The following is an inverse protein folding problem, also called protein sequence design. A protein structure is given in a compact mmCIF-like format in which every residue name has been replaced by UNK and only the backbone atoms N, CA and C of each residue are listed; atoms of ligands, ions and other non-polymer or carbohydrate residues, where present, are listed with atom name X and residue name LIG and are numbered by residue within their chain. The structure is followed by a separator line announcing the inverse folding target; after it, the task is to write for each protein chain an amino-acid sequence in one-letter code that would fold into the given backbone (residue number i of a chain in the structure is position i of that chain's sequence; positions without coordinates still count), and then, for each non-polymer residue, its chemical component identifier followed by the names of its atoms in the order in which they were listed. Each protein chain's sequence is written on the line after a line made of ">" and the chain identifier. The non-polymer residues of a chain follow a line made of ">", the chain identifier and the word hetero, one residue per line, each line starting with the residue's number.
data_IF_381071883255
#
_entry.id   IF_381071883255
#
_cell.length_a   1.000
_cell.length_b   1.000
_cell.length_c   1.000
_cell.angle_alpha   90.00
_cell.angle_beta   90.00
_cell.angle_gamma   90.00
#
_symmetry.space_group_name_H-M   'P 1'
#
loop_
_entity.id
_entity.type
_entity.pdbx_description
1 polymer ?
#
# COMPACT_ATOMS: atom_id res chain seq x y z
N UNK A 1 15.14 11.89 -7.37
CA UNK A 1 16.35 13.27 -6.61
C UNK A 1 17.46 12.31 -6.60
N UNK A 2 18.51 12.70 -6.63
CA UNK A 2 19.55 11.36 -6.45
C UNK A 2 20.46 11.69 -5.28
N UNK A 3 20.61 11.27 -4.39
CA UNK A 3 21.69 10.72 -2.75
C UNK A 3 22.55 12.19 -3.26
N UNK A 4 23.08 12.22 -4.45
CA UNK A 4 23.91 13.45 -4.51
C UNK A 4 23.22 14.62 -4.64
N UNK A 5 22.21 15.24 -4.75
CA UNK A 5 20.85 16.10 -5.34
C UNK A 5 20.69 16.69 -4.22
N UNK A 6 20.69 15.55 -3.04
CA UNK A 6 20.09 15.99 -1.53
C UNK A 6 21.09 16.55 -0.73
N UNK A 7 22.42 15.78 -0.86
CA UNK A 7 23.47 16.36 -0.15
C UNK A 7 23.96 17.85 -0.23
N UNK A 8 23.79 18.05 -1.72
CA UNK A 8 24.24 19.05 -2.98
C UNK A 8 23.37 20.53 -1.84
N UNK A 9 22.24 20.32 -1.59
CA UNK A 9 20.89 20.80 -0.66
C UNK A 9 20.78 21.48 0.31
N UNK A 10 22.18 20.44 1.16
CA UNK A 10 22.36 20.40 3.03
C UNK A 10 23.51 21.15 2.73
N UNK A 11 23.68 21.82 3.96
CA UNK A 11 25.02 22.44 4.54
C UNK A 11 26.49 21.68 4.34
N UNK A 12 26.46 20.37 3.43
CA UNK A 12 27.20 19.45 4.18
C UNK A 12 28.46 20.07 2.46
N UNK A 13 28.03 20.89 1.86
CA UNK A 13 28.63 21.05 0.64
C UNK A 13 29.65 21.96 0.56
N UNK A 14 29.42 23.16 1.96
CA UNK A 14 30.19 23.62 2.68
C UNK A 14 31.48 23.27 3.74
N UNK A 15 31.40 21.81 4.01
CA UNK A 15 32.58 21.51 4.35
C UNK A 15 33.56 20.34 3.66
N UNK A 16 32.63 19.81 3.11
CA UNK A 16 32.88 18.43 2.66
C UNK A 16 33.04 18.88 0.99
N UNK A 17 34.14 17.88 0.12
CA UNK A 17 34.74 18.55 -0.95
C UNK A 17 33.60 16.88 -2.00
N UNK A 18 33.63 17.84 -3.07
CA UNK A 18 32.48 16.66 -4.00
C UNK A 18 33.32 15.09 -4.07
N UNK A 19 34.41 14.84 -3.99
CA UNK A 19 34.84 13.41 -3.90
C UNK A 19 34.67 12.95 -2.38
N UNK A 20 34.62 13.62 -1.33
CA UNK A 20 33.95 12.75 -0.41
C UNK A 20 32.42 12.83 -0.05
N UNK A 21 31.63 13.80 -0.90
CA UNK A 21 30.48 13.72 -0.83
C UNK A 21 29.82 12.68 -1.71
N UNK A 22 30.60 11.98 -2.86
CA UNK A 22 30.57 11.13 -3.83
C UNK A 22 30.83 9.62 -3.00
N UNK A 23 31.98 9.96 -2.16
CA UNK A 23 31.99 8.56 -0.95
C UNK A 23 30.71 8.16 0.13
N UNK A 24 30.74 9.93 0.80
CA UNK A 24 29.36 9.14 2.10
C UNK A 24 28.08 8.59 1.54
N UNK A 25 27.65 8.79 0.03
CA UNK A 25 26.49 8.11 -0.50
C UNK A 25 26.26 6.50 0.11
N UNK A 26 28.10 5.83 -0.30
CA UNK A 26 27.45 4.74 -0.04
C UNK A 26 27.67 4.21 1.24
N UNK A 27 27.90 5.33 2.61
CA UNK A 27 27.50 4.86 3.72
C UNK A 27 26.00 5.52 4.12
N UNK A 28 25.22 5.75 3.27
CA UNK A 28 23.88 6.14 4.17
C UNK A 28 23.07 5.18 4.00
N UNK A 29 22.54 4.90 5.19
CA UNK A 29 21.96 3.34 5.44
C UNK A 29 20.39 4.56 6.17
N UNK A 30 18.78 3.38 5.46
CA UNK A 30 17.73 3.62 5.64
C UNK A 30 17.56 3.66 7.60
N UNK A 31 17.67 4.24 8.41
CA UNK A 31 17.66 4.44 9.42
C UNK A 31 16.51 2.60 9.96
N UNK A 32 15.72 2.66 9.79
CA UNK A 32 14.28 1.74 9.69
C UNK A 32 14.72 0.21 8.98
N UNK A 33 15.40 0.19 8.34
CA UNK A 33 15.76 -1.12 7.44
C UNK A 33 17.55 -1.81 7.35
N UNK A 34 17.78 -0.19 7.85
CA UNK A 34 19.56 -1.06 7.81
C UNK A 34 20.10 -1.08 6.62
N UNK A 35 19.54 -1.08 5.21
CA UNK A 35 20.01 -1.06 3.98
C UNK A 35 20.20 0.19 3.42
N UNK A 36 21.46 -0.21 2.82
CA UNK A 36 22.34 0.78 2.00
C UNK A 36 21.34 1.19 1.04
N UNK A 37 21.12 2.66 0.90
CA UNK A 37 20.82 3.49 -0.17
C UNK A 37 21.61 3.36 -1.56
N UNK A 38 21.56 2.09 -1.98
CA UNK A 38 22.31 2.06 -3.51
C UNK A 38 21.57 3.41 -4.70
N UNK A 39 21.20 4.06 -4.57
CA UNK A 39 20.26 4.69 -5.44
C UNK A 39 19.91 6.48 -5.13
N UNK A 40 18.53 6.60 -5.50
CA UNK A 40 18.50 8.30 -5.07
C UNK A 40 17.39 7.81 -3.62
N UNK A 41 17.85 9.00 -3.17
CA UNK A 41 17.02 9.20 -1.78
C UNK A 41 16.32 10.49 -2.24
N UNK A 42 14.95 9.89 -2.39
CA UNK A 42 13.87 11.36 -3.23
C UNK A 42 13.65 12.44 -1.53
N UNK A 43 13.44 13.10 -1.48
CA UNK A 43 13.46 14.15 -0.31
C UNK A 43 12.17 14.49 -1.16
N UNK A 44 11.14 13.64 -0.18
CA UNK A 44 9.41 14.24 -0.95
C UNK A 44 9.23 16.22 -0.18
N UNK A 45 9.31 16.91 -0.98
CA UNK A 45 9.06 18.22 -0.80
C UNK A 45 7.59 18.54 0.09
N UNK A 46 7.72 17.76 0.90
CA UNK A 46 5.88 17.93 1.55
C UNK A 46 5.75 19.71 1.40
N UNK A 47 4.30 20.33 1.24
CA UNK A 47 4.03 21.52 1.44
C UNK A 47 3.28 21.84 2.88
N UNK A 48 3.76 20.73 3.94
CA UNK A 48 3.14 20.68 5.12
C UNK A 48 3.58 21.97 6.31
N UNK A 49 2.68 22.98 6.54
CA UNK A 49 3.16 23.68 7.26
C UNK A 49 3.81 23.27 8.84
N UNK A 50 3.98 21.90 9.47
CA UNK A 50 4.74 21.45 10.52
C UNK A 50 5.27 19.96 10.08
N UNK A 51 6.03 20.12 9.35
CA UNK A 51 7.11 18.40 8.71
C UNK A 51 7.34 17.50 10.30
N UNK A 52 8.18 18.83 11.38
CA UNK A 52 8.67 18.01 12.55
C UNK A 52 7.92 17.60 13.38
N UNK A 53 6.65 18.35 13.37
CA UNK A 53 5.49 17.80 14.34
C UNK A 53 4.82 16.02 13.63
N UNK A 54 4.67 16.07 12.29
CA UNK A 54 4.21 14.97 12.20
C UNK A 54 5.11 13.83 12.09
N UNK A 55 6.36 14.13 11.37
CA UNK A 55 7.43 12.89 11.87
C UNK A 55 7.25 12.26 13.70
N UNK A 56 7.21 13.53 14.10
CA UNK A 56 7.58 13.12 15.60
C UNK A 56 5.88 12.11 16.00
N UNK A 57 4.61 12.45 15.62
CA UNK A 57 3.43 11.69 15.73
C UNK A 57 3.39 10.42 14.91
N UNK A 58 4.40 9.80 13.99
CA UNK A 58 4.27 8.87 13.26
C UNK A 58 5.17 7.79 13.53
N UNK A 59 6.52 8.46 14.33
CA UNK A 59 7.30 7.73 14.96
C UNK A 59 6.95 7.31 16.34
N UNK A 60 6.17 8.35 17.18
CA UNK A 60 5.25 7.10 18.94
C UNK A 60 4.34 6.36 18.01
N UNK A 61 3.42 6.81 16.90
CA UNK A 61 2.21 5.79 16.70
C UNK A 61 3.49 4.63 16.10
N UNK A 62 4.22 4.43 15.41
CA UNK A 62 5.45 3.66 15.41
C UNK A 62 5.68 2.41 16.61
N UNK A 63 5.84 3.19 17.69
CA UNK A 63 6.08 2.48 19.35
C UNK A 63 5.03 2.07 19.65
N UNK A 64 3.93 2.59 19.50
CA UNK A 64 2.47 1.76 20.07
C UNK A 64 1.91 0.76 18.89
N UNK A 65 2.65 0.72 17.66
CA UNK A 65 2.22 -0.28 16.81
C UNK A 65 2.86 -1.49 17.03
N UNK A 66 4.12 -1.39 17.79
CA UNK A 66 4.92 -2.38 18.31
C UNK A 66 4.68 -2.51 19.65
N UNK A 67 4.50 -2.47 20.32
CA UNK A 67 4.80 -2.45 21.48
C UNK A 67 3.50 -2.80 22.05
N UNK A 68 2.27 -2.34 21.47
CA UNK A 68 0.94 -1.70 22.65
C UNK A 68 -0.61 -1.47 21.14
N UNK A 69 -0.55 -2.38 20.37
CA UNK A 69 -1.34 -2.38 19.00
C UNK A 69 -2.61 -1.79 19.16
N UNK A 70 -2.90 -2.35 20.59
CA UNK A 70 -4.34 -1.95 20.45
C UNK A 70 -4.85 -0.82 21.45
N UNK A 71 -3.69 -0.19 21.84
CA UNK A 71 -3.81 1.20 21.93
C UNK A 71 -3.36 2.41 21.53
N UNK A 72 -3.82 2.33 19.91
CA UNK A 72 -3.42 3.24 19.10
C UNK A 72 -4.00 4.41 19.17
N UNK A 73 -5.33 4.37 19.96
CA UNK A 73 -6.49 5.11 19.78
C UNK A 73 -6.21 5.97 21.00
N UNK A 74 -5.42 5.69 21.77
CA UNK A 74 -4.94 6.68 23.08
C UNK A 74 -4.16 7.91 22.42
N UNK A 75 -3.86 7.74 21.18
CA UNK A 75 -3.01 8.50 20.55
C UNK A 75 -3.66 9.66 19.87
N UNK A 76 -3.32 10.85 20.09
CA UNK A 76 -4.34 12.13 19.40
C UNK A 76 -4.32 12.06 17.95
N UNK A 77 -2.65 11.86 17.54
CA UNK A 77 -3.42 11.78 15.84
C UNK A 77 -4.33 10.44 15.27
N UNK A 78 -4.12 9.22 15.79
CA UNK A 78 -4.66 8.19 15.34
C UNK A 78 -6.28 8.48 15.79
N UNK A 79 -6.36 9.42 16.36
CA UNK A 79 -8.01 9.80 16.95
C UNK A 79 -8.68 10.44 15.28
N UNK A 80 -7.46 11.47 15.12
CA UNK A 80 -8.21 12.07 14.13
C UNK A 80 -8.10 11.93 12.82
N UNK A 81 -7.11 10.83 12.84
CA UNK A 81 -7.00 9.83 11.68
C UNK A 81 -8.63 8.99 11.77
N UNK A 82 -8.90 8.30 12.94
CA UNK A 82 -10.40 7.98 12.73
C UNK A 82 -11.89 8.88 12.17
N UNK A 83 -11.32 10.14 13.43
CA UNK A 83 -12.51 10.85 12.76
C UNK A 83 -12.86 11.77 11.76
N UNK A 84 -11.30 12.07 10.89
CA UNK A 84 -11.88 12.23 9.42
C UNK A 84 -12.24 11.48 8.79
N UNK A 85 -11.48 9.83 8.71
CA UNK A 85 -12.39 9.28 7.79
C UNK A 85 -13.32 8.67 7.74
N UNK A 86 -14.04 8.93 9.37
CA UNK A 86 -16.02 9.03 9.49
C UNK A 86 -16.50 10.21 8.87
N UNK A 87 -16.09 11.10 8.88
CA UNK A 87 -16.09 12.56 8.09
C UNK A 87 -16.24 12.59 6.93
N UNK A 88 -15.21 12.12 6.20
CA UNK A 88 -15.19 12.48 4.62
C UNK A 88 -15.66 11.51 4.05
N UNK A 89 -16.45 10.18 4.74
CA UNK A 89 -17.08 9.19 3.56
C UNK A 89 -18.48 9.56 3.23
N UNK A 90 -18.75 10.81 3.60
CA UNK A 90 -20.02 11.23 2.66
C UNK A 90 -19.99 11.89 1.37
N UNK A 91 -18.73 12.33 1.17
CA UNK A 91 -17.93 12.98 0.33
C UNK A 91 -17.17 11.92 -0.72
N UNK A 92 -16.55 11.10 0.12
CA UNK A 92 -15.60 9.94 -0.86
C UNK A 92 -15.87 9.81 -2.34
N UNK A 93 -14.92 9.47 -3.17
CA UNK A 93 -14.78 8.92 -4.47
C UNK A 93 -15.59 7.97 -4.97
N UNK A 94 -16.16 7.57 -5.49
CA UNK A 94 -16.59 6.58 -6.17
C UNK A 94 -15.78 5.76 -7.26
N UNK A 95 -15.55 4.39 -7.17
CA UNK A 95 -14.95 3.15 -8.12
C UNK A 95 -16.16 3.26 -9.17
N UNK A 96 -16.35 3.53 -10.09
CA UNK A 96 -17.50 3.64 -10.89
C UNK A 96 -17.82 1.82 -11.21
N UNK A 97 -18.74 1.24 -11.74
CA UNK A 97 -19.50 0.04 -12.18
C UNK A 97 -18.58 -0.06 -13.69
N UNK A 98 -17.63 -1.51 -13.81
CA UNK A 98 -17.59 -1.02 -15.62
C UNK A 98 -16.13 -0.88 -15.01
N UNK A 99 -15.44 -0.57 -14.00
CA UNK A 99 -14.15 -0.33 -14.09
C UNK A 99 -13.15 -1.58 -14.27
N UNK A 100 -12.37 -1.93 -14.86
CA UNK A 100 -10.79 -3.09 -15.09
C UNK A 100 -10.08 -3.09 -13.97
N UNK A 101 -10.17 -3.84 -13.03
CA UNK A 101 -9.02 -4.46 -12.19
C UNK A 101 -8.44 -5.45 -12.53
N UNK A 102 -7.43 -6.08 -11.97
CA UNK A 102 -6.48 -6.87 -12.25
C UNK A 102 -6.15 -7.67 -10.94
N UNK A 103 -5.81 -9.16 -11.15
CA UNK A 103 -5.61 -9.71 -10.28
C UNK A 103 -4.38 -11.16 -10.81
N UNK A 104 -2.95 -11.14 -10.24
CA UNK A 104 -2.33 -12.25 -10.84
C UNK A 104 -2.35 -13.18 -9.69
N UNK A 105 -2.05 -14.05 -10.12
CA UNK A 105 -2.07 -15.52 -9.66
C UNK A 105 -1.01 -16.08 -10.07
N UNK A 106 0.05 -16.98 -9.27
CA UNK A 106 0.67 -18.18 -9.67
C UNK A 106 0.57 -19.17 -10.49
N UNK A 107 0.62 -19.89 -11.99
CA UNK A 107 -0.11 -20.81 -12.44
C UNK A 107 -0.13 -21.60 -11.53
N UNK A 108 0.85 -22.11 -11.00
CA UNK A 108 1.01 -23.41 -9.55
C UNK A 108 0.12 -23.78 -9.05
N UNK A 109 -0.35 -22.10 -8.44
CA UNK A 109 -1.28 -21.84 -6.87
C UNK A 109 -2.68 -22.02 -7.47
N UNK A 110 -2.87 -22.14 -8.58
CA UNK A 110 -4.29 -22.37 -9.27
C UNK A 110 -4.42 -23.73 -9.73
N UNK A 111 -3.28 -24.14 -10.55
CA UNK A 111 -2.95 -25.99 -11.05
C UNK A 111 -3.44 -26.62 -9.41
N UNK A 112 -2.61 -26.91 -8.45
CA UNK A 112 -2.56 -27.50 -7.85
C UNK A 112 -3.86 -27.11 -6.80
N UNK A 113 -4.95 -26.52 -6.70
CA UNK A 113 -5.95 -26.10 -6.09
C UNK A 113 -7.02 -26.96 -6.91
N UNK A 114 -6.43 -27.48 -8.03
CA UNK A 114 -7.67 -28.00 -8.68
C UNK A 114 -9.02 -27.16 -9.25
N UNK A 115 -8.67 -25.71 -9.42
CA UNK A 115 -9.50 -24.81 -9.82
C UNK A 115 -9.47 -24.65 -11.06
N UNK A 116 -10.29 -24.11 -12.01
CA UNK A 116 -10.38 -24.12 -13.14
C UNK A 116 -10.01 -22.34 -13.40
N UNK A 117 -8.94 -22.24 -14.46
CA UNK A 117 -8.67 -21.03 -14.38
C UNK A 117 -9.58 -20.17 -15.15
N UNK A 118 -10.65 -20.54 -16.06
CA UNK A 118 -11.86 -19.43 -16.21
C UNK A 118 -12.98 -19.31 -15.17
N UNK A 119 -13.02 -19.67 -13.97
CA UNK A 119 -13.78 -19.46 -12.51
C UNK A 119 -13.41 -18.27 -12.18
N UNK A 120 -14.02 -17.34 -11.42
CA UNK A 120 -13.85 -16.19 -11.16
C UNK A 120 -13.60 -16.88 -9.18
N UNK A 121 -13.64 -17.72 -9.06
CA UNK A 121 -13.76 -17.78 -7.39
C UNK A 121 -12.00 -18.43 -7.40
N UNK A 122 -11.75 -18.42 -8.53
CA UNK A 122 -10.15 -18.72 -8.89
C UNK A 122 -9.23 -17.61 -8.70
N UNK A 123 -9.87 -16.68 -8.39
CA UNK A 123 -9.04 -14.78 -8.33
C UNK A 123 -9.91 -14.79 -6.71
N UNK A 124 -10.69 -15.37 -6.02
CA UNK A 124 -11.30 -15.07 -4.52
C UNK A 124 -10.50 -14.78 -3.90
N UNK A 125 -10.10 -14.02 -2.42
CA UNK A 125 -9.45 -13.86 -1.00
C UNK A 125 -9.45 -15.67 -0.71
N UNK A 126 -8.54 -16.54 -0.14
CA UNK A 126 -8.37 -17.20 0.35
C UNK A 126 -9.46 -17.33 1.17
N UNK A 127 -9.57 -18.87 1.92
CA UNK A 127 -10.95 -19.18 2.80
C UNK A 127 -10.06 -18.36 3.62
N UNK A 128 -10.85 -18.39 4.96
CA UNK A 128 -10.88 -17.48 5.92
C UNK A 128 -9.31 -18.24 6.95
N UNK A 129 -9.37 -19.92 6.96
CA UNK A 129 -8.77 -20.54 7.75
C UNK A 129 -7.27 -20.62 7.37
N UNK A 130 -7.02 -19.89 5.73
CA UNK A 130 -5.77 -19.72 5.06
C UNK A 130 -5.17 -18.42 4.92
N UNK A 131 -6.16 -17.49 5.54
CA UNK A 131 -5.56 -15.45 5.25
C UNK A 131 -4.84 -15.48 6.90
N UNK A 132 -3.57 -15.38 6.08
CA UNK A 132 -2.36 -14.32 6.91
C UNK A 132 -2.59 -12.99 6.85
N UNK A 133 -1.73 -12.31 7.96
CA UNK A 133 -1.68 -10.87 8.18
C UNK A 133 -1.09 -10.60 6.96
N UNK A 134 -1.98 -9.40 5.88
CA UNK A 134 -1.61 -8.24 5.11
C UNK A 134 -1.91 -7.25 5.88
N UNK A 135 -0.97 -6.28 4.03
CA UNK A 135 -0.87 -4.74 4.79
C UNK A 135 -2.19 -4.32 5.49
N UNK A 136 -3.35 -4.74 4.86
CA UNK A 136 -4.83 -4.31 5.24
C UNK A 136 -5.52 -5.07 5.74
N UNK A 137 -5.19 -6.57 6.25
CA UNK A 137 -6.15 -7.17 6.87
C UNK A 137 -5.42 -7.84 7.91
N UNK A 138 -6.17 -8.77 8.64
CA UNK A 138 -5.43 -9.22 10.14
C UNK A 138 -5.85 -10.87 9.51
N UNK A 139 -5.68 -11.49 10.39
CA UNK A 139 -5.33 -13.42 10.29
C UNK A 139 -6.72 -13.55 10.27
N UNK A 140 -7.21 -14.46 9.38
CA UNK A 140 -8.29 -14.85 9.57
C UNK A 140 -9.67 -13.72 8.76
N UNK A 141 -8.97 -12.75 8.39
CA UNK A 141 -9.57 -11.62 7.42
C UNK A 141 -9.67 -11.55 6.14
N UNK A 142 -10.27 -12.42 5.13
CA UNK A 142 -10.02 -12.21 3.85
C UNK A 142 -10.74 -10.66 3.28
N UNK A 143 -9.83 -9.99 2.71
CA UNK A 143 -9.58 -8.86 1.60
C UNK A 143 -9.41 -9.47 0.31
N UNK A 144 -9.97 -8.53 -0.62
CA UNK A 144 -9.72 -8.69 -1.83
C UNK A 144 -8.62 -7.81 -2.90
N UNK A 145 -7.37 -8.24 -2.58
CA UNK A 145 -6.29 -7.17 -3.24
C UNK A 145 -6.20 -7.16 -4.91
N UNK A 146 -6.68 -5.98 -5.27
CA UNK A 146 -6.53 -6.03 -7.01
C UNK A 146 -5.72 -4.75 -7.50
N UNK A 147 -5.53 -4.66 -8.44
CA UNK A 147 -4.38 -3.80 -9.08
C UNK A 147 -4.91 -2.90 -10.27
N UNK A 148 -4.38 -1.64 -10.14
CA UNK A 148 -5.05 -0.99 -11.55
C UNK A 148 -4.12 -1.23 -12.58
N UNK A 149 -3.56 -1.88 -13.02
CA UNK A 149 -2.79 -2.67 -14.31
C UNK A 149 -2.53 -3.69 -14.36
N UNK A 150 -2.68 -4.57 -14.92
CA UNK A 150 -1.84 -5.82 -15.49
C UNK A 150 -0.35 -6.20 -14.56
N UNK A 151 0.56 -4.81 -14.94
CA UNK A 151 2.02 -4.53 -14.91
C UNK A 151 2.04 -4.73 -13.14
N UNK A 152 0.70 -3.98 -12.91
CA UNK A 152 1.13 -3.93 -11.32
C UNK A 152 0.59 -5.07 -10.73
N UNK A 153 -0.51 -5.76 -11.47
CA UNK A 153 -0.73 -6.78 -10.74
C UNK A 153 0.33 -8.08 -10.91
N UNK A 154 0.89 -8.28 -11.91
CA UNK A 154 1.56 -8.85 -12.12
C UNK A 154 3.11 -8.94 -11.35
N UNK A 155 3.72 -7.47 -10.86
CA UNK A 155 4.80 -7.37 -10.19
C UNK A 155 4.28 -7.52 -8.59
N UNK A 156 3.26 -7.22 -8.06
CA UNK A 156 2.86 -7.85 -6.76
C UNK A 156 2.90 -9.36 -6.23
N UNK A 157 3.04 -10.17 -7.68
CA UNK A 157 3.10 -11.62 -7.34
C UNK A 157 5.01 -11.68 -6.39
N UNK A 158 5.52 -11.18 -7.25
CA UNK A 158 6.95 -11.05 -6.33
C UNK A 158 7.84 -11.87 -6.51
N UNK A 159 7.45 -12.92 -8.10
CA UNK A 159 7.98 -13.74 -8.31
C UNK A 159 8.88 -13.21 -9.80
N UNK A 160 10.00 -12.75 -10.02
CA UNK A 160 10.08 -12.79 -11.71
C UNK A 160 10.41 -13.78 -12.36
N UNK A 161 9.87 -13.67 -13.62
CA UNK A 161 9.97 -15.13 -14.67
C UNK A 161 9.06 -15.83 -14.26
N UNK A 162 8.21 -16.16 -13.07
CA UNK A 162 7.58 -17.51 -12.62
C UNK A 162 6.25 -16.76 -13.45
N UNK A 163 5.67 -18.54 -14.33
CA UNK A 163 4.36 -18.47 -14.69
C UNK A 163 3.29 -17.71 -14.10
N UNK A 164 2.57 -16.80 -14.43
CA UNK A 164 1.41 -16.64 -13.74
C UNK A 164 0.11 -16.22 -14.64
N UNK A 165 -1.19 -15.83 -14.05
CA UNK A 165 -2.03 -15.85 -14.88
C UNK A 165 -2.80 -14.21 -14.11
N UNK A 166 -3.49 -13.55 -15.34
CA UNK A 166 -3.44 -12.15 -15.03
C UNK A 166 -5.12 -12.40 -14.99
N UNK A 167 -5.89 -11.74 -13.83
CA UNK A 167 -7.77 -12.29 -14.16
C UNK A 167 -7.81 -10.47 -14.55
N UNK A 168 -8.40 -9.77 -15.78
CA UNK A 168 -9.29 -8.62 -15.78
C UNK A 168 -10.60 -9.11 -14.76
N UNK A 169 -10.70 -8.30 -14.07
CA UNK A 169 -12.11 -8.48 -13.53
C UNK A 169 -12.63 -6.94 -13.64
N UNK A 170 -13.65 -6.76 -13.61
CA UNK A 170 -14.76 -5.69 -14.04
C UNK A 170 -15.50 -5.68 -12.72
N UNK A 171 -15.96 -4.26 -12.14
CA UNK A 171 -16.56 -3.94 -11.42
C UNK A 171 -18.13 -3.96 -11.65
N UNK A 172 -19.04 -4.76 -10.62
CA UNK A 172 -20.29 -5.00 -11.15
C UNK A 172 -21.10 -3.85 -10.22
N UNK A 173 -20.65 -3.21 -9.27
CA UNK A 173 -21.56 -2.31 -8.73
C UNK A 173 -20.45 -0.72 -8.35
N UNK A 174 -20.73 0.25 -8.36
CA UNK A 174 -20.06 1.72 -7.77
C UNK A 174 -19.31 1.14 -6.22
N UNK A 175 -18.28 1.32 -6.16
CA UNK A 175 -17.45 1.00 -4.81
C UNK A 175 -17.10 2.89 -4.08
N UNK A 176 -17.42 2.79 -2.84
CA UNK A 176 -17.14 4.21 -2.27
C UNK A 176 -15.65 3.83 -1.83
N UNK A 177 -14.92 4.51 -2.17
CA UNK A 177 -13.46 4.52 -2.38
C UNK A 177 -12.29 5.54 -1.01
N UNK A 178 -11.44 5.13 0.09
CA UNK A 178 -10.64 5.96 0.66
C UNK A 178 -9.53 6.01 -0.26
N UNK A 179 -9.37 7.25 -1.23
CA UNK A 179 -7.85 7.31 -1.78
C UNK A 179 -7.26 7.51 -0.92
N UNK A 180 -5.83 7.02 -0.57
CA UNK A 180 -4.54 7.25 -0.35
C UNK A 180 -3.70 7.84 -1.24
N UNK A 181 -3.84 7.34 -2.79
CA UNK A 181 -3.37 7.71 -3.89
C UNK A 181 -3.30 9.40 -4.23
N UNK A 182 -4.81 9.83 -4.54
CA UNK A 182 -4.94 11.55 -4.94
C UNK A 182 -5.84 11.78 -3.91
N UNK A 183 -5.10 12.68 -2.87
CA UNK A 183 -5.81 13.24 -2.29
C UNK A 183 -5.90 14.53 -2.64
N UNK A 184 -6.86 15.45 -2.79
CA UNK A 184 -7.25 16.21 -2.67
C UNK A 184 -6.73 17.50 -2.08
N UNK A 185 -6.05 18.51 -2.23
CA UNK A 185 -5.74 19.71 -1.94
C UNK A 185 -6.73 20.49 -1.53
N UNK A 186 -7.61 20.42 -1.44
CA UNK A 186 -8.84 21.58 -0.92
C UNK A 186 -9.67 20.83 0.38
N UNK A 187 -9.32 18.99 0.26
CA UNK A 187 -10.28 18.07 1.70
C UNK A 187 -9.60 19.08 3.08
N UNK A 188 -10.26 19.20 3.35
CA UNK A 188 -10.21 19.85 5.04
C UNK A 188 -8.64 18.58 5.89
N UNK A 189 -8.87 17.43 5.69
CA UNK A 189 -8.35 16.57 6.04
C UNK A 189 -6.31 16.50 5.10
N UNK A 190 -6.67 17.18 4.05
CA UNK A 190 -5.19 17.10 3.44
C UNK A 190 -3.66 17.41 4.45
N UNK A 191 -3.57 17.73 5.25
CA UNK A 191 -2.47 18.01 6.03
C UNK A 191 -2.75 16.90 7.00
N UNK A 192 -3.48 15.80 7.57
CA UNK A 192 -3.67 14.76 8.13
C UNK A 192 -2.67 13.38 6.92
N UNK A 193 -3.97 13.49 6.02
CA UNK A 193 -3.72 12.30 5.45
C UNK A 193 -3.18 12.10 4.11
N UNK A 194 -1.89 13.08 3.72
CA UNK A 194 -0.86 13.35 2.63
C UNK A 194 0.15 12.90 3.10
N UNK A 195 0.38 13.44 4.60
CA UNK A 195 1.39 12.95 4.86
C UNK A 195 1.65 11.47 5.42
N UNK A 196 0.81 11.08 6.18
CA UNK A 196 0.09 9.60 6.85
C UNK A 196 0.14 8.61 5.27
N UNK A 197 -0.33 8.83 3.92
CA UNK A 197 -0.81 8.10 3.12
C UNK A 197 1.12 7.84 2.40
N UNK A 198 1.86 9.00 2.70
CA UNK A 198 3.34 8.75 2.37
C UNK A 198 4.04 8.40 3.14
N UNK A 199 4.16 8.11 4.49
CA UNK A 199 4.50 8.08 5.26
C UNK A 199 5.04 6.34 5.83
N UNK A 200 5.85 5.84 5.87
CA UNK A 200 6.34 4.66 6.25
C UNK A 200 5.14 3.60 7.58
N UNK A 201 4.52 4.55 7.64
CA UNK A 201 3.30 3.84 8.67
C UNK A 201 2.30 2.89 7.29
N UNK A 202 2.04 3.51 6.01
CA UNK A 202 1.69 3.12 4.59
C UNK A 202 1.92 2.71 3.77
N UNK A 203 3.55 3.80 3.47
CA UNK A 203 3.82 3.47 1.94
C UNK A 203 5.14 2.09 1.77
N UNK A 204 5.34 2.17 3.37
CA UNK A 204 7.27 1.67 2.97
C UNK A 204 6.96 0.35 2.79
N UNK A 205 7.26 -0.26 1.53
CA UNK A 205 7.67 -1.97 1.66
C UNK A 205 8.97 -2.27 2.33
N UNK A 206 7.98 -3.67 2.47
CA UNK A 206 8.38 -4.33 4.00
C UNK A 206 8.37 -6.23 3.66
N UNK A 207 9.54 -6.56 3.79
CA UNK A 207 10.03 -8.02 3.68
C UNK A 207 10.20 -8.25 4.92
N UNK A 208 9.77 -8.73 5.51
CA UNK A 208 9.59 -9.98 6.77
C UNK A 208 9.48 -11.06 7.32
N UNK A 209 10.14 -11.71 7.52
CA UNK A 209 9.72 -13.32 7.92
C UNK A 209 8.86 -13.23 9.42
N UNK A 210 7.94 -14.26 9.11
CA UNK A 210 7.01 -14.09 10.21
C UNK A 210 5.72 -14.21 9.57
N UNK A 211 4.72 -15.12 10.50
CA UNK A 211 3.50 -14.96 10.28
C UNK A 211 2.65 -13.46 11.17
N UNK A 212 3.45 -13.15 12.05
CA UNK A 212 2.88 -11.36 12.36
C UNK A 212 3.60 -10.21 11.66
N UNK A 213 3.06 -9.23 11.43
CA UNK A 213 3.96 -8.29 10.94
C UNK A 213 3.52 -7.23 11.24
N UNK A 214 4.58 -6.63 12.22
CA UNK A 214 4.33 -5.45 13.06
C UNK A 214 4.44 -4.22 12.24
N UNK A 215 4.97 -4.54 11.24
CA UNK A 215 4.63 -3.20 10.36
C UNK A 215 3.70 -2.54 9.72
N UNK A 216 2.50 -3.79 9.85
CA UNK A 216 1.15 -3.13 9.15
C UNK A 216 0.05 -2.85 9.77
N UNK A 217 0.74 -3.18 11.59
CA UNK A 217 -0.74 -2.87 12.41
C UNK A 217 -1.30 -0.93 11.98
N UNK A 218 -0.29 -0.16 11.90
CA UNK A 218 -1.33 0.76 11.28
C UNK A 218 -2.34 0.99 9.98
N UNK A 219 -1.76 0.29 8.85
CA UNK A 219 -2.69 -0.02 7.89
C UNK A 219 -3.65 -0.69 7.91
N UNK A 220 -3.29 -1.79 9.05
CA UNK A 220 -4.63 -2.32 9.55
C UNK A 220 -5.87 -1.57 10.16
N UNK A 221 -5.25 -0.56 11.33
CA UNK A 221 -5.83 0.02 12.03
C UNK A 221 -6.69 1.36 10.59
N UNK A 222 -5.95 1.69 9.65
CA UNK A 222 -6.54 2.64 8.75
C UNK A 222 -7.80 1.74 7.63
N UNK A 223 -7.39 0.31 7.84
CA UNK A 223 -8.27 -0.47 6.86
C UNK A 223 -9.97 -0.56 8.10
N UNK A 224 -9.85 -1.34 9.06
CA UNK A 224 -10.28 -0.81 10.69
C UNK A 224 -11.14 0.15 10.35
N UNK A 225 -10.56 1.53 10.63
CA UNK A 225 -11.45 2.73 10.25
C UNK A 225 -11.86 3.01 9.14
N UNK A 226 -11.51 2.72 8.28
CA UNK A 226 -12.09 3.14 6.42
C UNK A 226 -13.94 1.73 6.28
N UNK A 227 -13.61 0.68 7.17
CA UNK A 227 -14.56 -0.66 7.38
C UNK A 227 -15.54 0.22 7.90
N UNK A 228 -15.19 0.77 9.22
CA UNK A 228 -16.22 0.91 10.36
C UNK A 228 -16.71 2.38 10.13
N UNK A 229 -16.66 3.14 9.13
CA UNK A 229 -17.07 4.03 8.07
C UNK A 229 -17.96 4.06 7.00
N UNK A 230 -17.97 2.52 6.82
CA UNK A 230 -18.98 2.58 5.35
C UNK A 230 -18.25 2.58 4.22
N UNK A 231 -16.61 2.72 3.90
CA UNK A 231 -15.86 2.47 2.79
C UNK A 231 -15.94 0.71 2.12
N UNK A 232 -16.25 0.79 1.18
CA UNK A 232 -16.47 -0.46 0.16
C UNK A 232 -14.39 -0.96 -0.02
N UNK A 233 -13.55 0.20 -0.14
CA UNK A 233 -12.00 0.07 -0.63
C UNK A 233 -11.76 0.82 0.04
N UNK A 234 -9.87 0.76 -0.06
CA UNK A 234 -9.20 1.81 -0.09
C UNK A 234 -8.26 1.61 -1.15
N UNK A 235 -8.02 2.60 -2.19
CA UNK A 235 -6.92 2.59 -2.90
C UNK A 235 -5.50 3.11 -2.71
N UNK A 236 -4.77 2.95 -2.75
CA UNK A 236 -3.06 3.20 -2.26
C UNK A 236 -1.88 2.81 -3.24
N UNK A 237 -1.20 3.46 -3.14
CA UNK A 237 0.52 3.65 -4.43
C UNK A 237 1.27 2.27 -4.38
N UNK A 238 1.24 1.43 -4.88
CA UNK A 238 2.22 0.58 -5.24
C UNK A 238 3.32 0.88 -4.47
N UNK A 239 4.05 -0.43 -4.65
CA UNK A 239 5.40 -0.57 -3.86
C UNK A 239 6.44 -1.16 -4.91
N UNK A 240 5.85 -1.14 -5.61
CA UNK A 240 6.45 -2.08 -6.77
C UNK A 240 6.04 -1.94 -8.32
N UNK A 241 5.49 -0.48 -8.57
CA UNK A 241 5.34 0.19 -9.67
C UNK A 241 5.40 1.79 -9.39
N UNK A 242 5.90 2.42 -9.76
CA UNK A 242 5.73 3.67 -9.25
C UNK A 242 4.10 4.60 -9.71
N UNK A 243 3.81 3.98 -11.17
CA UNK A 243 2.63 4.74 -11.31
C UNK A 243 1.72 4.31 -11.61
N UNK A 244 1.57 3.12 -10.47
CA UNK A 244 0.82 2.38 -9.74
C UNK A 244 -0.30 2.40 -8.82
N UNK A 245 -1.34 1.98 -8.76
CA UNK A 245 -2.45 1.72 -7.95
C UNK A 245 -3.10 0.33 -7.57
N UNK A 246 -2.91 0.00 -6.45
CA UNK A 246 -3.58 -1.07 -5.74
C UNK A 246 -4.97 -0.86 -4.93
N UNK A 247 -6.43 -1.41 -5.16
CA UNK A 247 -7.16 -1.29 -4.59
C UNK A 247 -7.40 -2.79 -3.95
N UNK A 248 -7.72 -2.38 -2.62
CA UNK A 248 -8.16 -3.85 -2.04
C UNK A 248 -9.75 -3.42 -1.24
N UNK A 249 -10.66 -4.46 -1.82
CA UNK A 249 -12.07 -4.34 -1.41
C UNK A 249 -11.99 -4.80 0.04
N UNK A 250 -12.63 -4.22 1.22
CA UNK A 250 -12.12 -4.59 2.52
C UNK A 250 -13.20 -5.57 3.24
N UNK A 251 -14.27 -6.20 2.20
CA UNK A 251 -15.54 -6.64 2.74
C UNK A 251 -16.05 -7.37 1.55
N UNK A 252 -15.23 -8.03 1.20
CA UNK A 252 -15.59 -8.79 0.11
C UNK A 252 -16.67 -9.74 0.35
N UNK A 253 -17.84 -10.29 -0.20
CA UNK A 253 -18.86 -11.23 -0.19
C UNK A 253 -18.01 -13.02 -0.27
N UNK A 254 -18.20 -13.99 0.49
CA UNK A 254 -17.93 -15.43 0.24
C UNK A 254 -17.74 -15.69 -1.19
N UNK A 255 -18.80 -15.08 -2.03
CA UNK A 255 -18.83 -15.22 -3.28
C UNK A 255 -18.36 -13.77 -4.00
N UNK A 256 -17.76 -13.44 -4.71
CA UNK A 256 -17.17 -12.32 -5.44
C UNK A 256 -18.00 -11.75 -6.42
N UNK A 257 -18.91 -12.41 -6.93
CA UNK A 257 -19.47 -11.81 -8.75
C UNK A 257 -20.90 -11.05 -7.99
N UNK A 258 -20.94 -10.64 -6.68
CA UNK A 258 -21.67 -9.24 -6.18
C UNK A 258 -21.00 -7.81 -6.50
N UNK A 259 -19.46 -8.08 -6.52
CA UNK A 259 -18.65 -7.14 -6.89
C UNK A 259 -18.36 -6.67 -8.20
N UNK A 260 -17.46 -8.00 -8.38
CA UNK A 260 -16.46 -8.25 -9.80
C UNK A 260 -16.90 -9.17 -10.77
N UNK A 261 -16.91 -8.85 -11.70
CA UNK A 261 -17.11 -10.15 -12.95
C UNK A 261 -15.66 -10.38 -13.79
N UNK A 262 -15.89 -11.55 -14.16
CA UNK A 262 -14.38 -12.24 -14.78
C UNK A 262 -14.81 -11.75 -16.11
N UNK A 263 -13.96 -10.68 -16.85
CA UNK A 263 -14.00 -10.43 -17.99
C UNK A 263 -12.65 -11.65 -18.85
N UNK A 264 -11.65 -11.70 -18.15
CA UNK A 264 -10.57 -11.92 -19.03
C UNK A 264 -9.54 -12.65 -18.63
N UNK A 265 -8.87 -13.81 -18.79
CA UNK A 265 -7.93 -14.33 -18.06
C UNK A 265 -6.69 -14.24 -19.22
N UNK A 266 -5.83 -13.85 -18.71
CA UNK A 266 -4.18 -13.92 -19.43
C UNK A 266 -2.99 -14.64 -19.06
N UNK A 267 -2.06 -15.98 -19.50
CA UNK A 267 -1.34 -16.07 -19.18
C UNK A 267 -0.18 -14.83 -19.34
N UNK A 268 0.70 -14.92 -18.64
CA UNK A 268 2.05 -13.71 -18.10
C UNK A 268 3.22 -14.67 -17.48
N UNK A 269 4.36 -13.82 -17.12
CA UNK A 269 5.49 -13.86 -16.31
C UNK A 269 5.11 -12.71 -15.02
N UNK A 270 5.75 -13.24 -14.00
CA UNK A 270 6.03 -12.29 -13.31
C UNK A 270 6.93 -10.70 -13.46
N UNK A 271 6.82 -9.74 -13.03
CA UNK A 271 7.70 -8.75 -13.47
C UNK A 271 8.23 -8.22 -11.97
N UNK A 272 9.37 -8.01 -12.49
CA UNK A 272 10.73 -7.11 -11.35
C UNK A 272 9.84 -5.99 -11.03
N UNK A 273 9.80 -6.16 -9.83
CA UNK A 273 9.69 -4.74 -9.21
C UNK A 273 10.53 -3.21 -9.78
N UNK A 274 9.58 -2.55 -10.54
CA UNK A 274 10.55 -1.43 -10.66
C UNK A 274 10.49 -0.52 -9.83
N UNK A 275 11.70 -0.16 -8.84
CA UNK A 275 12.05 0.28 -7.61
C UNK A 275 12.23 1.41 -7.98
N UNK A 276 11.76 2.83 -7.51
CA UNK A 276 12.11 3.97 -7.54
C UNK A 276 13.75 4.15 -7.69
N UNK A 277 13.92 4.46 -8.76
CA UNK A 277 15.42 4.50 -9.25
C UNK A 277 16.12 5.80 -8.86
#
# INVERSE_FOLDING_TARGET
>A
MGVFYAIENTRLPGVWSPAEISTLRHFVRCERCSEYVAGNIWIYEHNFSDVAAIESQINELLTIGDETPFLLLEHEFARRVLAHIRSAVKQAGTLAAGTSLFRARAAVSISSSGQDTGDLQAYAPPPTRLVVEGRFNHAGTPMLYLASSREVASAEIGAPGEPCLIAELVTSRPLVVLDLVEIDEDDPGHELMAPLASSALLAAPRSGEGWLKKQYVFSRFVADCARAAGYDAIRYASTKRIDGANIVILVPPLRIEGIVSLARVEQSVGLAALERR
#
